data_IF_306092785494
#
_entry.id   IF_306092785494
#
_cell.length_a   1.000
_cell.length_b   1.000
_cell.length_c   1.000
_cell.angle_alpha   90.00
_cell.angle_beta   90.00
_cell.angle_gamma   90.00
#
_symmetry.space_group_name_H-M   'P 1'
#
loop_
_entity.id
_entity.type
_entity.pdbx_description
1 polymer ?
#
# COMPACT_ATOMS: atom_id res chain seq x y z
N UNK A 1 -44.01 -14.15 28.36
CA UNK A 1 -42.02 -13.59 27.96
C UNK A 1 -41.61 -14.34 27.47
N UNK A 2 -41.94 -14.32 25.96
CA UNK A 2 -41.14 -14.74 24.65
C UNK A 2 -40.02 -15.05 24.76
N UNK A 3 -39.32 -16.05 24.63
CA UNK A 3 -37.71 -16.45 24.38
C UNK A 3 -37.22 -15.73 23.42
N UNK A 4 -36.43 -15.13 23.08
CA UNK A 4 -35.13 -14.57 22.43
C UNK A 4 -35.02 -15.51 21.09
N UNK A 5 -35.11 -14.94 19.85
CA UNK A 5 -35.11 -15.74 18.41
C UNK A 5 -34.05 -16.47 18.57
N UNK A 6 -33.74 -17.65 18.44
CA UNK A 6 -32.53 -18.70 17.85
C UNK A 6 -32.20 -18.39 16.95
N UNK A 7 -30.23 -17.95 16.96
CA UNK A 7 -29.51 -17.88 16.37
C UNK A 7 -28.93 -18.84 15.14
N UNK A 8 -29.86 -18.42 14.28
CA UNK A 8 -29.06 -19.64 13.45
C UNK A 8 -27.94 -20.07 13.26
N UNK A 9 -27.50 -21.21 12.89
CA UNK A 9 -25.68 -21.24 12.73
C UNK A 9 -25.33 -20.78 11.87
N UNK A 10 -24.42 -19.50 12.01
CA UNK A 10 -23.96 -19.41 11.19
C UNK A 10 -23.53 -20.48 9.85
N UNK A 11 -23.39 -20.30 8.72
CA UNK A 11 -23.17 -20.93 7.73
C UNK A 11 -21.87 -21.55 7.43
N UNK A 12 -21.49 -23.18 7.32
CA UNK A 12 -20.06 -23.06 7.26
C UNK A 12 -18.74 -22.20 6.44
N UNK A 13 -17.94 -21.77 7.14
CA UNK A 13 -16.77 -21.12 7.17
C UNK A 13 -17.15 -19.80 6.14
N UNK A 14 -17.20 -18.62 6.86
CA UNK A 14 -16.38 -17.20 6.91
C UNK A 14 -15.21 -17.45 6.18
N UNK A 15 -14.82 -16.40 4.91
CA UNK A 15 -13.40 -16.66 4.95
C UNK A 15 -12.04 -16.18 5.81
N UNK A 16 -10.65 -16.62 5.49
CA UNK A 16 -10.24 -16.18 7.10
C UNK A 16 -9.95 -14.80 5.84
N UNK A 17 -9.71 -14.42 6.78
CA UNK A 17 -9.13 -12.30 7.14
C UNK A 17 -7.80 -12.26 7.57
N UNK A 18 -6.88 -11.77 6.75
CA UNK A 18 -5.87 -10.96 7.76
C UNK A 18 -5.58 -9.86 7.32
N UNK A 19 -5.32 -8.74 8.13
CA UNK A 19 -5.16 -7.30 8.26
C UNK A 19 -3.59 -7.25 7.70
N UNK A 20 -3.73 -6.10 6.54
CA UNK A 20 -2.43 -6.11 5.98
C UNK A 20 -2.94 -4.29 5.81
N UNK A 21 -1.26 -3.70 5.53
CA UNK A 21 -1.22 -2.22 5.50
C UNK A 21 -0.17 -1.94 3.81
N UNK A 22 -0.73 -1.12 3.67
CA UNK A 22 0.10 -0.62 2.23
C UNK A 22 0.54 0.45 1.81
N UNK A 23 1.83 0.69 1.44
CA UNK A 23 2.30 2.33 1.22
C UNK A 23 2.61 2.33 -0.30
N UNK A 24 1.75 3.56 -0.58
CA UNK A 24 2.09 4.62 -1.96
C UNK A 24 3.47 5.33 -2.15
N UNK A 25 4.42 4.74 -1.23
CA UNK A 25 6.22 5.62 -1.63
C UNK A 25 6.22 7.07 -2.53
N UNK A 26 6.07 8.03 -2.67
CA UNK A 26 5.99 9.50 -3.52
C UNK A 26 7.11 10.30 -3.36
N UNK A 27 7.73 10.65 -4.69
CA UNK A 27 8.62 11.51 -4.13
C UNK A 27 8.72 12.27 -5.49
N UNK A 28 9.01 13.73 -5.26
CA UNK A 28 9.37 14.42 -6.99
C UNK A 28 8.21 13.97 -8.09
N UNK A 29 6.81 13.43 -7.45
CA UNK A 29 6.24 13.37 -8.45
C UNK A 29 5.90 12.27 -9.07
N UNK A 30 6.49 11.05 -9.01
CA UNK A 30 6.56 10.09 -9.08
C UNK A 30 6.43 8.75 -7.50
N UNK A 31 6.17 7.86 -7.94
CA UNK A 31 5.54 6.89 -7.27
C UNK A 31 6.81 5.25 -7.52
N UNK A 32 7.34 4.89 -5.64
CA UNK A 32 7.75 3.70 -6.64
C UNK A 32 7.21 2.89 -6.34
N UNK A 33 7.51 1.61 -7.71
CA UNK A 33 6.33 0.35 -7.49
C UNK A 33 7.25 -0.70 -7.35
N UNK A 34 7.31 -1.91 -6.92
CA UNK A 34 8.00 -2.90 -7.00
C UNK A 34 7.84 -4.10 -7.64
N UNK A 35 8.47 -4.89 -8.36
CA UNK A 35 8.12 -6.36 -9.44
C UNK A 35 7.59 -7.33 -8.00
N UNK A 36 6.14 -7.55 -8.26
CA UNK A 36 6.01 -8.70 -7.24
C UNK A 36 6.07 -10.17 -8.28
N UNK A 37 7.27 -10.78 -8.21
CA UNK A 37 7.53 -12.00 -9.05
C UNK A 37 6.76 -13.19 -9.22
N UNK A 38 5.84 -13.28 -8.00
CA UNK A 38 4.85 -14.53 -8.01
C UNK A 38 3.50 -14.08 -8.10
N UNK A 39 3.41 -12.77 -8.23
CA UNK A 39 2.29 -12.54 -8.65
C UNK A 39 2.02 -11.76 -10.01
N UNK A 40 3.51 -11.80 -10.53
CA UNK A 40 3.52 -10.90 -12.42
C UNK A 40 3.18 -9.69 -12.05
N UNK A 41 2.88 -8.61 -10.92
CA UNK A 41 2.24 -7.27 -11.42
C UNK A 41 3.08 -6.27 -10.59
N UNK A 42 3.35 -4.81 -11.11
CA UNK A 42 3.36 -3.95 -10.26
C UNK A 42 2.95 -3.40 -9.41
N UNK A 43 3.51 -3.86 -7.84
CA UNK A 43 2.57 -3.09 -6.66
C UNK A 43 3.25 -2.10 -5.86
N UNK A 44 2.40 -1.56 -4.71
CA UNK A 44 2.80 -0.60 -4.03
C UNK A 44 3.84 -1.64 -2.75
N UNK A 45 4.04 -1.27 -2.27
CA UNK A 45 4.95 -1.48 -0.97
C UNK A 45 3.82 -2.22 0.86
N UNK A 46 4.05 -3.39 0.89
CA UNK A 46 2.91 -3.90 1.66
C UNK A 46 2.80 -5.28 2.45
N UNK A 47 1.98 -5.68 3.23
CA UNK A 47 2.14 -6.78 4.00
C UNK A 47 1.58 -6.93 5.86
N UNK A 48 1.38 -8.29 5.75
CA UNK A 48 0.93 -8.31 6.96
C UNK A 48 1.07 -7.45 8.26
N UNK A 49 -0.11 -7.24 9.29
CA UNK A 49 0.50 -6.50 10.20
C UNK A 49 0.73 -7.74 11.43
N UNK A 50 1.62 -7.28 12.12
CA UNK A 50 2.47 -8.44 12.78
C UNK A 50 2.13 -8.05 14.40
N UNK A 51 1.99 -9.25 15.29
CA UNK A 51 1.79 -8.96 16.32
C UNK A 51 2.49 -7.95 17.75
N UNK A 52 1.36 -6.75 17.96
CA UNK A 52 1.98 -5.79 18.32
C UNK A 52 2.54 -4.24 17.42
N UNK A 53 1.84 -4.46 16.12
CA UNK A 53 2.16 -3.33 15.23
C UNK A 53 0.44 -2.88 15.41
N UNK A 54 1.07 -1.13 15.02
CA UNK A 54 -0.28 -0.12 14.42
C UNK A 54 -0.15 -0.31 13.00
N UNK A 55 -1.32 -0.02 12.22
CA UNK A 55 -1.01 -0.44 10.63
C UNK A 55 0.17 0.98 10.19
N UNK A 56 -0.22 2.04 10.60
CA UNK A 56 1.19 3.12 10.47
C UNK A 56 2.46 2.23 10.74
N UNK A 57 2.68 1.37 11.24
CA UNK A 57 4.07 0.61 11.76
C UNK A 57 4.24 -0.23 10.60
N UNK A 58 3.25 -1.19 10.24
CA UNK A 58 3.36 -2.45 9.24
C UNK A 58 4.04 -1.75 8.02
N UNK A 59 3.26 -0.56 7.28
CA UNK A 59 3.27 0.01 6.36
C UNK A 59 4.94 0.69 5.78
N UNK A 60 5.42 1.49 7.38
CA UNK A 60 6.42 1.94 7.39
C UNK A 60 7.57 0.81 7.37
N UNK A 61 7.52 0.07 8.04
CA UNK A 61 8.35 -0.70 8.43
C UNK A 61 8.48 -1.76 6.64
N UNK A 62 7.19 -2.22 5.73
CA UNK A 62 7.52 -2.93 5.14
C UNK A 62 7.56 -1.86 3.66
N UNK A 63 7.42 -0.44 3.83
CA UNK A 63 8.24 0.40 2.88
C UNK A 63 9.68 0.49 3.25
N UNK A 64 10.50 0.34 4.55
CA UNK A 64 11.77 0.31 4.63
C UNK A 64 12.47 -0.89 4.47
N UNK A 65 12.08 -2.31 4.61
CA UNK A 65 12.29 -3.78 4.03
C UNK A 65 12.36 -3.81 2.61
N UNK A 66 11.37 -3.78 2.08
CA UNK A 66 11.07 -3.68 0.28
C UNK A 66 11.76 -2.70 -0.28
N UNK A 67 12.31 -1.91 0.11
CA UNK A 67 12.59 -0.40 -0.36
C UNK A 67 14.12 -0.12 -0.23
N UNK A 68 13.88 -0.13 1.01
CA UNK A 68 15.71 0.35 1.71
C UNK A 68 15.39 1.80 2.15
N UNK A 69 14.03 2.04 2.07
CA UNK A 69 14.04 3.99 2.06
C UNK A 69 13.42 3.65 3.56
N UNK A 70 13.85 4.93 4.35
CA UNK A 70 13.11 5.06 5.41
C UNK A 70 11.46 6.36 5.25
N UNK A 71 10.49 5.87 5.80
CA UNK A 71 9.55 7.01 5.36
C UNK A 71 8.67 7.49 6.36
N UNK A 72 8.13 8.17 5.98
CA UNK A 72 6.60 8.67 6.67
C UNK A 72 5.47 8.90 5.82
N UNK A 73 4.13 8.59 6.51
CA UNK A 73 2.89 8.51 6.22
C UNK A 73 2.42 10.08 5.66
N UNK A 74 1.82 10.12 4.86
CA UNK A 74 1.08 11.89 4.14
C UNK A 74 -0.66 11.58 5.30
N UNK A 75 -0.29 12.43 6.45
CA UNK A 75 -1.46 12.34 6.93
C UNK A 75 -2.50 13.44 6.63
N UNK A 76 -3.36 12.26 5.77
CA UNK A 76 -5.18 13.20 5.80
C UNK A 76 -6.13 12.44 6.40
N UNK A 77 -7.09 13.28 6.95
CA UNK A 77 -6.99 14.39 7.30
C UNK A 77 -6.20 14.58 8.28
N UNK A 78 -6.10 16.08 8.83
CA UNK A 78 -5.71 16.38 10.16
C UNK A 78 -6.42 15.51 11.47
N UNK A 79 -5.67 15.51 12.41
CA UNK A 79 -6.13 15.06 13.55
C UNK A 79 -7.69 16.16 14.13
N UNK A 80 -7.94 15.57 14.99
CA UNK A 80 -9.07 16.08 15.59
C UNK A 80 -8.49 16.55 16.71
N UNK A 81 -9.20 17.77 17.63
CA UNK A 81 -8.09 18.56 18.75
C UNK A 81 -8.54 17.89 20.21
N UNK A 82 -7.87 17.02 19.82
CA UNK A 82 -7.48 16.28 20.98
C UNK A 82 -6.07 15.62 21.54
N UNK A 83 -5.45 15.04 22.26
CA UNK A 83 -4.16 14.09 22.25
C UNK A 83 -4.67 12.87 23.04
N UNK A 84 -5.34 12.68 24.04
CA UNK A 84 -5.59 11.57 24.29
C UNK A 84 -7.24 11.10 24.01
N UNK A 85 -7.07 9.56 23.60
CA UNK A 85 -6.12 8.54 22.73
C UNK A 85 -5.41 9.43 21.97
N UNK A 86 -4.06 8.93 21.72
CA UNK A 86 -3.12 9.11 20.76
C UNK A 86 -4.13 8.50 18.96
N UNK A 87 -4.22 9.84 18.56
CA UNK A 87 -4.72 9.24 16.99
C UNK A 87 -3.56 8.98 16.04
N UNK A 88 -4.01 7.88 15.39
CA UNK A 88 -3.06 7.16 14.07
C UNK A 88 -3.56 8.28 12.69
N UNK A 89 -2.84 8.81 11.72
CA UNK A 89 -3.45 8.42 10.65
C UNK A 89 -4.21 7.69 10.14
N UNK A 90 -5.30 7.58 9.64
CA UNK A 90 -6.54 7.31 8.68
C UNK A 90 -5.88 6.33 7.95
N UNK A 91 -6.28 5.46 7.28
CA UNK A 91 -5.87 5.25 5.81
C UNK A 91 -6.73 5.79 4.66
N UNK A 92 -6.08 5.55 3.54
CA UNK A 92 -7.09 6.74 2.96
C UNK A 92 -8.14 6.00 1.95
N UNK A 93 -8.07 5.08 2.12
CA UNK A 93 -8.97 3.48 1.59
C UNK A 93 -8.83 2.45 2.55
N UNK A 94 -9.78 1.59 2.45
CA UNK A 94 -9.38 0.34 2.98
C UNK A 94 -10.21 -0.46 1.89
N UNK A 95 -8.97 -1.97 1.23
CA UNK A 95 -9.25 -2.86 0.18
C UNK A 95 -9.73 -4.24 0.72
N UNK A 96 -10.74 -4.80 0.13
CA UNK A 96 -11.17 -5.62 0.32
C UNK A 96 -10.55 -6.89 -0.60
N UNK A 97 -8.87 -7.46 -0.64
CA UNK A 97 -8.12 -8.10 -1.69
C UNK A 97 -8.15 -9.37 -1.69
N UNK A 98 -8.48 -10.64 -2.64
CA UNK A 98 -8.72 -11.92 -2.34
C UNK A 98 -6.84 -12.09 -2.64
N UNK A 99 -6.50 -12.96 -1.90
CA UNK A 99 -5.24 -13.60 -1.61
C UNK A 99 -5.02 -15.03 -1.68
N UNK A 100 -4.23 -15.62 -1.95
CA UNK A 100 -4.10 -17.03 -1.96
C UNK A 100 -2.50 -17.45 -1.76
N UNK A 101 -2.22 -18.56 -0.78
CA UNK A 101 -0.91 -18.57 -0.81
C UNK A 101 -0.76 -20.19 -1.78
N UNK A 102 -1.64 -20.65 -2.71
CA UNK A 102 -1.19 -21.50 -3.77
C UNK A 102 -2.12 -22.75 -3.17
N UNK A 103 -2.68 -22.64 -1.96
CA UNK A 103 -3.66 -23.83 -1.29
C UNK A 103 -4.72 -23.59 -0.50
N UNK A 104 -5.27 -22.49 -0.11
CA UNK A 104 -6.37 -21.63 0.18
C UNK A 104 -6.60 -20.42 -0.30
N UNK A 105 -7.49 -20.11 -0.37
CA UNK A 105 -8.05 -18.57 -1.04
C UNK A 105 -8.32 -17.95 0.72
N UNK A 106 -7.93 -16.55 0.70
CA UNK A 106 -7.74 -15.61 1.74
C UNK A 106 -8.86 -14.64 1.58
N UNK A 107 -8.69 -13.29 2.62
CA UNK A 107 -9.21 -11.91 1.91
C UNK A 107 -8.37 -11.34 2.60
N UNK A 108 -7.46 -9.97 2.34
CA UNK A 108 -6.86 -9.04 3.21
C UNK A 108 -8.06 -7.60 3.06
N UNK A 109 -8.38 -7.45 4.24
CA UNK A 109 -8.81 -6.46 4.70
C UNK A 109 -7.34 -5.08 4.65
N UNK A 110 -6.95 -4.56 3.19
CA UNK A 110 -6.08 -3.82 3.33
C UNK A 110 -6.16 -2.48 3.40
N UNK A 111 -5.44 -1.65 4.27
CA UNK A 111 -5.18 -0.10 4.57
C UNK A 111 -4.28 0.53 3.80
N UNK A 112 -4.54 1.40 3.10
CA UNK A 112 -3.92 2.29 2.07
C UNK A 112 -3.17 3.20 2.61
N UNK A 113 -1.98 3.50 2.83
CA UNK A 113 -1.74 4.98 3.19
C UNK A 113 -0.49 5.21 2.30
N UNK A 114 -0.67 6.62 2.10
CA UNK A 114 0.63 7.56 1.06
C UNK A 114 1.46 7.57 2.06
N UNK A 115 2.73 7.69 1.67
CA UNK A 115 3.45 8.05 1.95
C UNK A 115 4.71 8.50 1.28
N UNK A 116 5.95 9.42 1.69
CA UNK A 116 6.92 10.26 1.20
C UNK A 116 8.26 10.03 2.07
N UNK A 117 9.36 9.72 1.33
CA UNK A 117 10.77 9.84 2.00
C UNK A 117 10.86 10.90 3.25
N UNK A 118 11.45 10.32 4.24
CA UNK A 118 11.90 10.96 5.67
C UNK A 118 12.77 11.75 5.09
N UNK A 119 13.79 11.66 4.96
CA UNK A 119 15.11 11.81 4.88
C UNK A 119 15.43 12.62 3.36
N UNK A 120 14.97 12.02 2.31
CA UNK A 120 14.84 12.18 1.01
C UNK A 120 15.09 10.71 0.62
N UNK A 121 16.05 10.93 -0.74
CA UNK A 121 16.47 9.59 -1.27
C UNK A 121 17.57 9.60 -2.56
N UNK A 122 18.42 10.98 -2.01
CA UNK A 122 19.15 11.25 -2.44
C UNK A 122 20.81 9.63 -1.54
N UNK A 123 21.45 9.35 -2.93
CA UNK A 123 22.15 8.43 -2.21
C UNK A 123 22.21 6.61 -2.10
N UNK A 124 20.84 6.78 -2.58
CA UNK A 124 19.88 5.68 -2.67
C UNK A 124 20.15 4.51 -3.72
N UNK A 125 21.54 3.17 -3.93
CA UNK A 125 20.93 3.26 -5.26
C UNK A 125 20.32 2.09 -5.90
N UNK A 126 18.86 2.91 -5.78
CA UNK A 126 17.73 2.10 -6.09
C UNK A 126 17.97 1.46 -8.32
N UNK A 127 18.41 2.46 -8.95
CA UNK A 127 18.80 2.05 -9.97
C UNK A 127 19.37 1.00 -10.21
N UNK A 128 19.87 0.06 -9.05
CA UNK A 128 20.57 -1.16 -9.19
C UNK A 128 19.90 -2.30 -9.21
N UNK A 129 18.20 -2.30 -8.48
CA UNK A 129 17.67 -3.18 -8.27
C UNK A 129 16.75 -3.30 -9.46
N UNK A 130 16.81 -3.77 -10.45
CA UNK A 130 15.73 -3.65 -11.73
C UNK A 130 14.03 -3.82 -11.15
N UNK A 131 13.61 -4.64 -10.03
CA UNK A 131 12.53 -4.95 -9.40
C UNK A 131 11.96 -3.76 -9.08
N UNK A 132 12.71 -2.66 -8.88
CA UNK A 132 12.67 -1.60 -8.00
C UNK A 132 11.74 -0.39 -9.50
N UNK A 133 10.86 0.49 -9.47
CA UNK A 133 11.11 1.50 -10.50
C UNK A 133 9.83 2.72 -9.82
N UNK A 134 10.83 3.72 -10.07
CA UNK A 134 10.05 5.25 -10.11
C UNK A 134 9.19 5.34 -11.39
N UNK A 135 7.85 5.51 -11.37
CA UNK A 135 6.76 5.55 -12.07
C UNK A 135 6.16 7.11 -11.81
N UNK A 136 6.46 7.74 -13.01
CA UNK A 136 6.03 9.56 -12.67
C UNK A 136 4.60 9.70 -13.11
N UNK A 137 3.91 10.48 -12.97
CA UNK A 137 2.95 10.77 -12.81
C UNK A 137 2.35 11.00 -14.71
N UNK A 138 3.43 10.97 -15.89
CA UNK A 138 3.20 11.05 -16.87
C UNK A 138 2.99 9.64 -17.18
N UNK A 139 3.72 8.86 -17.06
CA UNK A 139 4.22 7.69 -17.36
C UNK A 139 2.06 6.64 -16.84
N UNK A 140 2.08 7.07 -15.53
CA UNK A 140 1.05 6.48 -15.04
C UNK A 140 -0.51 6.72 -15.92
N UNK A 141 -0.11 8.58 -16.49
CA UNK A 141 -1.38 8.97 -17.32
C UNK A 141 -1.47 8.09 -18.60
N UNK A 142 -0.31 8.01 -19.59
CA UNK A 142 -0.11 7.06 -20.53
C UNK A 142 -0.69 6.17 -20.36
N UNK A 143 -0.45 5.11 -19.21
CA UNK A 143 -0.72 3.88 -18.69
C UNK A 143 -0.12 2.80 -20.08
N UNK A 144 1.01 3.20 -20.13
CA UNK A 144 1.79 2.56 -20.60
C UNK A 144 2.58 0.78 -19.93
N UNK A 145 2.59 -0.15 -20.76
CA UNK A 145 3.19 -0.99 -19.92
C UNK A 145 4.50 -1.07 -19.87
N UNK A 146 5.13 -1.68 -18.68
CA UNK A 146 6.14 -1.53 -18.21
C UNK A 146 7.20 -2.76 -17.41
N UNK A 147 8.24 -3.08 -18.19
CA UNK A 147 8.75 -4.20 -18.21
C UNK A 147 9.84 -3.88 -16.91
N UNK A 148 9.51 -5.36 -16.27
CA UNK A 148 10.43 -5.50 -15.20
C UNK A 148 11.61 -5.68 -15.27
N UNK A 149 12.26 -6.26 -16.32
CA UNK A 149 13.82 -6.68 -16.38
C UNK A 149 13.88 -6.03 -17.46
N UNK A 150 15.38 -6.30 -18.23
CA UNK A 150 15.24 -6.28 -19.62
C UNK A 150 14.44 -6.98 -20.49
N UNK A 151 14.75 -8.36 -19.96
CA UNK A 151 14.58 -9.63 -20.62
C UNK A 151 12.79 -9.93 -20.10
N UNK A 152 12.51 -9.37 -19.45
CA UNK A 152 10.82 -9.54 -19.21
C UNK A 152 9.76 -8.73 -20.52
N UNK A 153 8.71 -9.30 -20.34
CA UNK A 153 7.61 -8.57 -21.38
C UNK A 153 7.21 -7.19 -20.87
N UNK A 154 6.52 -6.47 -21.16
CA UNK A 154 5.92 -5.49 -20.65
C UNK A 154 4.97 -5.59 -20.01
N UNK A 155 4.76 -5.43 -18.73
CA UNK A 155 3.41 -5.32 -18.07
C UNK A 155 2.39 -4.07 -17.42
N UNK A 156 1.05 -4.29 -17.39
CA UNK A 156 0.32 -2.67 -17.37
C UNK A 156 0.51 -2.45 -15.84
N UNK A 157 0.51 -1.81 -15.25
CA UNK A 157 0.45 -1.18 -13.75
C UNK A 157 -1.33 -1.25 -13.39
N UNK A 158 -1.67 -2.58 -12.35
CA UNK A 158 -2.95 -2.86 -12.44
C UNK A 158 -4.04 -1.06 -12.16
N UNK A 159 -4.80 -1.28 -12.31
CA UNK A 159 -6.07 -0.39 -12.76
C UNK A 159 -6.17 0.34 -11.05
N UNK A 160 -6.21 -0.03 -9.84
CA UNK A 160 -6.33 0.16 -8.66
C UNK A 160 -4.75 1.08 -8.02
N UNK A 161 -3.86 0.49 -8.56
CA UNK A 161 -2.19 0.80 -7.87
C UNK A 161 -2.56 1.95 -8.86
N UNK A 162 -2.88 2.31 -9.82
CA UNK A 162 -2.33 3.12 -10.93
C UNK A 162 -3.35 4.47 -10.41
N UNK A 163 -4.14 4.56 -10.07
CA UNK A 163 -5.51 5.45 -9.43
C UNK A 163 -4.94 5.99 -8.10
N UNK A 164 -4.95 5.03 -7.01
CA UNK A 164 -3.89 5.14 -6.21
C UNK A 164 -2.82 5.82 -5.99
N UNK A 165 -2.22 5.12 -7.28
CA UNK A 165 -0.52 6.03 -7.04
C UNK A 165 -0.57 7.66 -7.60
N UNK A 166 -1.84 8.04 -8.54
CA UNK A 166 -2.24 9.38 -8.82
C UNK A 166 -2.62 9.76 -7.84
N UNK A 167 -3.28 9.76 -7.21
CA UNK A 167 -3.93 10.07 -5.99
C UNK A 167 -2.69 10.16 -4.71
N UNK A 168 -2.08 9.71 -4.66
CA UNK A 168 -0.68 9.49 -4.13
C UNK A 168 0.13 10.64 -4.18
N UNK A 169 0.17 11.09 -5.66
CA UNK A 169 1.47 11.86 -6.01
C UNK A 169 0.61 13.40 -6.17
N UNK A 170 -0.99 13.66 -6.20
CA UNK A 170 -1.66 14.02 -5.86
C UNK A 170 -1.70 14.77 -4.07
N UNK A 171 -1.79 14.23 -3.62
CA UNK A 171 -1.55 14.71 -1.79
C UNK A 171 -0.31 14.60 -1.74
N UNK A 172 0.67 14.17 -1.98
CA UNK A 172 1.78 14.95 -1.39
C UNK A 172 2.22 15.78 -2.10
N UNK A 173 1.54 16.23 -3.29
CA UNK A 173 1.43 17.91 -3.47
C UNK A 173 1.02 18.46 -2.79
N UNK A 174 -0.43 17.83 -2.37
CA UNK A 174 -1.22 19.29 -1.37
C UNK A 174 -0.35 19.36 0.25
N UNK A 175 0.57 18.21 0.47
CA UNK A 175 0.83 18.36 1.99
C UNK A 175 2.22 19.20 1.43
N UNK A 176 2.72 19.25 0.54
CA UNK A 176 4.04 20.36 0.40
C UNK A 176 3.79 21.85 0.22
N UNK A 177 2.51 22.66 0.11
CA UNK A 177 2.22 23.65 -0.13
C UNK A 177 2.38 23.85 1.53
N UNK A 178 2.93 25.04 2.10
CA UNK A 178 3.05 26.02 2.77
C UNK A 178 1.80 26.57 3.51
#
# INVERSE_FOLDING_TARGET
MSAPPSREPHSAHAPLRHMTATGFLVWNGQVLLHWHRKNRLWLPFGGHIEPGEDPVQTVLREVEEESGIAAEVIQQPPPFPFEEPRQLPPPVTILLERATDGQTWHEHIDLIYFCRPRDGVAGLALDRDPTLRWVSEAELRVNAPVAPTPDEPPVPIPLDVRTLALEAIRAARAAAKP
#
